data_IF_670593254132
#
_entry.id   IF_670593254132
#
_cell.length_a   1.000
_cell.length_b   1.000
_cell.length_c   1.000
_cell.angle_alpha   90.00
_cell.angle_beta   90.00
_cell.angle_gamma   90.00
#
_symmetry.space_group_name_H-M   'P 1'
#
loop_
_entity.id
_entity.type
_entity.pdbx_description
1 polymer ?
#
# COMPACT_ATOMS: atom_id res chain seq x y z
N UNK A 1 -18.78 4.91 17.19
CA UNK A 1 -18.62 4.94 15.87
C UNK A 1 -17.63 4.32 15.22
N UNK A 2 -18.22 3.38 14.21
CA UNK A 2 -17.07 2.26 14.14
C UNK A 2 -16.90 2.17 12.19
N UNK A 3 -16.01 2.30 11.88
CA UNK A 3 -15.08 2.91 10.72
C UNK A 3 -15.03 1.68 10.09
N UNK A 4 -14.71 1.04 8.68
CA UNK A 4 -14.41 -0.28 7.51
C UNK A 4 -13.36 0.35 7.15
N UNK A 5 -12.48 0.92 6.92
CA UNK A 5 -11.35 1.25 5.68
C UNK A 5 -10.93 -0.30 5.07
N UNK A 6 -11.13 -0.34 3.60
CA UNK A 6 -10.74 -1.69 3.05
C UNK A 6 -10.57 -1.28 1.64
N UNK A 7 -9.45 -2.19 1.32
CA UNK A 7 -8.63 -1.92 -0.65
C UNK A 7 -7.21 -1.94 -0.37
N UNK A 8 -6.46 -2.25 -1.80
CA UNK A 8 -5.15 -2.21 -1.69
C UNK A 8 -4.32 -1.24 -1.64
N UNK A 9 -5.01 -0.34 -2.03
CA UNK A 9 -4.40 1.28 -1.65
C UNK A 9 -4.32 1.61 -0.13
N UNK A 10 -3.33 0.76 0.34
CA UNK A 10 -2.70 1.16 1.72
C UNK A 10 -2.01 2.95 2.12
N UNK A 11 -1.97 3.70 0.94
CA UNK A 11 -1.37 5.18 1.53
C UNK A 11 -2.84 5.94 1.19
N UNK A 12 -3.83 5.95 0.47
CA UNK A 12 -4.93 6.70 0.92
C UNK A 12 -6.29 6.23 1.90
N UNK A 13 -5.55 5.06 2.36
CA UNK A 13 -6.55 4.53 3.83
C UNK A 13 -5.40 4.73 4.47
N UNK A 14 -4.51 4.76 5.04
CA UNK A 14 -3.48 5.33 5.94
C UNK A 14 -3.26 6.84 6.20
N UNK A 15 -3.90 7.11 5.07
CA UNK A 15 -4.00 8.99 5.21
C UNK A 15 -5.57 9.16 6.00
N UNK A 16 -6.22 8.34 5.33
CA UNK A 16 -8.13 8.62 5.95
C UNK A 16 -7.77 8.39 7.47
N UNK A 17 -7.13 6.94 8.12
CA UNK A 17 -7.14 6.66 9.05
C UNK A 17 -6.38 8.13 9.73
N UNK A 18 -5.37 8.11 9.34
CA UNK A 18 -5.01 9.39 10.09
C UNK A 18 -5.93 11.00 10.28
N UNK A 19 -6.60 11.10 9.40
CA UNK A 19 -7.82 12.15 9.44
C UNK A 19 -9.09 11.86 10.42
N UNK A 20 -9.29 10.70 10.39
CA UNK A 20 -10.32 9.94 11.15
C UNK A 20 -9.92 10.10 12.83
N UNK A 21 -8.58 9.68 13.11
CA UNK A 21 -7.66 9.80 14.82
C UNK A 21 -7.47 11.19 15.22
N UNK A 22 -7.25 11.81 14.41
CA UNK A 22 -6.91 13.38 14.45
C UNK A 22 -8.12 14.12 14.10
N UNK A 23 -9.20 13.67 13.98
CA UNK A 23 -10.27 14.70 14.21
C UNK A 23 -11.42 13.71 15.47
N UNK A 24 -11.19 13.02 15.94
CA UNK A 24 -11.39 12.39 16.86
C UNK A 24 -10.59 12.51 18.35
N UNK A 25 -9.34 12.71 17.99
CA UNK A 25 -8.61 13.73 19.09
C UNK A 25 -8.66 14.53 19.34
N UNK A 26 -9.33 15.83 18.39
CA UNK A 26 -9.41 17.15 19.09
C UNK A 26 -10.56 17.34 19.45
N UNK A 27 -11.46 16.70 18.95
CA UNK A 27 -12.67 16.54 20.19
C UNK A 27 -12.54 15.79 21.28
N UNK A 28 -11.73 14.75 21.34
CA UNK A 28 -11.62 14.12 22.78
C UNK A 28 -9.64 13.84 23.22
N UNK A 29 -9.50 15.15 23.71
CA UNK A 29 -7.88 15.51 24.19
C UNK A 29 -7.72 14.12 25.16
N UNK A 30 -7.25 13.74 25.31
CA UNK A 30 -6.77 12.70 26.34
C UNK A 30 -7.78 11.04 26.21
N UNK A 31 -8.14 10.91 24.82
CA UNK A 31 -8.62 9.58 24.65
C UNK A 31 -7.72 8.80 24.39
N UNK A 32 -8.13 7.57 25.21
CA UNK A 32 -7.40 6.00 25.06
C UNK A 32 -7.29 5.78 23.55
N UNK A 33 -5.85 5.24 23.12
CA UNK A 33 -5.71 4.62 21.99
C UNK A 33 -4.64 3.18 22.05
N UNK A 34 -5.37 2.08 21.03
CA UNK A 34 -5.43 0.94 21.18
C UNK A 34 -4.88 0.72 19.46
N UNK A 35 -3.84 0.34 19.32
CA UNK A 35 -3.80 -0.71 17.56
C UNK A 35 -3.46 -2.10 18.27
N UNK A 36 -3.95 -3.23 17.44
CA UNK A 36 -3.92 -4.30 16.45
C UNK A 36 -3.42 -4.35 15.57
N UNK A 37 -1.57 -5.02 14.94
CA UNK A 37 -0.73 -4.79 14.40
C UNK A 37 -0.55 -6.10 13.37
N UNK A 38 -0.86 -7.08 14.17
CA UNK A 38 -0.56 -8.52 14.42
C UNK A 38 -1.32 -9.26 14.99
N UNK A 39 -0.90 -10.91 14.58
CA UNK A 39 -1.80 -12.28 15.42
C UNK A 39 -0.81 -12.26 16.73
N UNK A 40 -0.85 -11.96 17.70
CA UNK A 40 -0.09 -11.96 18.77
C UNK A 40 -1.40 -13.28 19.51
N UNK A 41 -0.96 -13.87 20.36
CA UNK A 41 -1.70 -14.90 21.16
C UNK A 41 -2.95 -14.47 22.02
N UNK A 42 -2.95 -13.11 22.62
CA UNK A 42 -3.45 -12.46 23.67
C UNK A 42 -4.36 -11.13 22.90
N UNK A 43 -3.97 -11.14 21.52
CA UNK A 43 -4.73 -9.62 20.98
C UNK A 43 -6.29 -9.62 21.05
N UNK A 44 -7.01 -10.42 21.26
CA UNK A 44 -8.43 -10.47 21.59
C UNK A 44 -8.03 -10.11 22.90
N UNK A 45 -8.20 -10.68 24.15
CA UNK A 45 -8.05 -10.34 25.45
C UNK A 45 -7.69 -8.88 25.42
N UNK A 46 -6.65 -8.16 25.04
CA UNK A 46 -5.96 -7.07 25.04
C UNK A 46 -7.48 -5.90 25.04
N UNK A 47 -7.71 -6.24 23.52
CA UNK A 47 -8.76 -5.42 22.36
C UNK A 47 -9.92 -5.72 23.46
N UNK A 48 -10.19 -6.68 24.09
CA UNK A 48 -11.64 -6.73 25.07
C UNK A 48 -11.86 -6.18 26.08
N UNK A 49 -10.32 -6.65 27.02
CA UNK A 49 -10.14 -5.77 28.03
C UNK A 49 -10.32 -3.88 27.86
N UNK A 50 -9.35 -3.47 26.66
CA UNK A 50 -9.38 -2.04 26.39
C UNK A 50 -11.02 -1.33 26.22
N UNK A 51 -11.70 -2.26 25.24
CA UNK A 51 -13.28 -1.90 25.47
C UNK A 51 -13.74 -1.42 26.59
N UNK A 52 -13.68 -2.55 27.69
CA UNK A 52 -14.30 -2.41 28.84
C UNK A 52 -14.30 -1.53 30.17
N UNK A 53 -12.22 -1.67 30.15
CA UNK A 53 -11.81 -0.67 30.89
C UNK A 53 -11.89 1.15 30.79
N UNK A 54 -13.20 1.47 31.89
CA UNK A 54 -12.91 3.04 31.77
C UNK A 54 -11.58 3.50 31.70
N UNK A 55 -11.25 4.71 30.97
CA UNK A 55 -10.44 5.40 30.88
C UNK A 55 -10.12 6.42 31.89
N UNK A 56 -8.94 6.52 32.69
CA UNK A 56 -8.75 6.74 33.54
C UNK A 56 -8.45 8.48 33.68
N UNK A 57 -8.22 9.12 32.66
CA UNK A 57 -8.46 10.19 31.99
C UNK A 57 -9.41 11.24 31.56
N UNK A 58 -10.26 10.00 30.15
CA UNK A 58 -11.47 10.13 29.37
C UNK A 58 -12.20 8.96 29.47
N UNK A 59 -13.51 9.32 29.31
CA UNK A 59 -14.26 7.96 28.58
C UNK A 59 -13.95 7.38 27.35
N UNK A 60 -13.34 8.26 26.09
CA UNK A 60 -13.07 8.21 25.19
C UNK A 60 -12.09 7.44 24.81
N UNK A 61 -12.65 6.12 23.80
CA UNK A 61 -10.89 5.59 23.38
C UNK A 61 -11.59 5.45 21.73
N UNK A 62 -9.85 5.11 21.32
CA UNK A 62 -9.66 5.18 19.55
C UNK A 62 -9.71 3.70 19.60
N UNK A 63 -9.89 2.56 18.96
CA UNK A 63 -9.20 1.32 18.66
C UNK A 63 -8.90 1.35 17.41
N UNK A 64 -7.72 0.55 16.91
CA UNK A 64 -7.43 0.49 15.63
C UNK A 64 -7.25 -1.00 15.40
N UNK A 65 -7.85 -1.94 14.52
CA UNK A 65 -7.31 -2.97 14.15
C UNK A 65 -7.04 -2.97 12.69
N UNK A 66 -5.80 -3.45 12.16
CA UNK A 66 -4.96 -3.50 11.11
C UNK A 66 -4.43 -4.91 10.76
N UNK A 67 -5.28 -6.08 11.72
CA UNK A 67 -4.96 -7.22 11.66
C UNK A 67 -6.38 -8.30 12.08
N UNK A 68 -6.45 -8.82 11.51
CA UNK A 68 -7.82 -9.48 12.08
C UNK A 68 -7.37 -11.02 12.75
N UNK A 69 -7.06 -11.64 13.47
CA UNK A 69 -6.08 -12.61 13.89
C UNK A 69 -7.60 -13.69 14.88
N UNK A 70 -8.95 -13.06 15.22
CA UNK A 70 -9.56 -13.34 15.76
C UNK A 70 -10.97 -14.28 15.15
N UNK A 71 -10.95 -15.42 15.70
CA UNK A 71 -12.61 -16.15 15.33
C UNK A 71 -13.57 -15.32 14.98
N UNK A 72 -14.49 -15.90 14.32
CA UNK A 72 -16.03 -15.29 14.26
C UNK A 72 -17.12 -14.16 15.31
N UNK A 73 -16.98 -15.00 16.54
CA UNK A 73 -17.30 -14.50 18.08
C UNK A 73 -16.70 -14.02 18.43
N UNK A 74 -15.46 -13.92 18.55
CA UNK A 74 -14.63 -13.06 19.30
C UNK A 74 -14.80 -12.06 18.41
N UNK A 75 -14.46 -11.24 17.08
CA UNK A 75 -15.12 -10.11 16.73
C UNK A 75 -16.29 -9.41 16.92
N UNK A 76 -17.04 -10.35 16.58
CA UNK A 76 -18.56 -10.28 17.08
C UNK A 76 -18.60 -9.94 18.17
N UNK A 77 -18.00 -10.29 19.27
CA UNK A 77 -18.00 -9.91 20.51
C UNK A 77 -17.18 -8.19 20.92
N UNK A 78 -16.36 -8.12 19.94
CA UNK A 78 -15.86 -6.81 20.24
C UNK A 78 -16.65 -5.86 19.26
N UNK A 79 -17.05 -6.25 18.35
CA UNK A 79 -18.06 -5.29 18.14
C UNK A 79 -19.96 -4.69 18.79
N UNK A 80 -20.18 -5.90 19.62
CA UNK A 80 -21.16 -6.04 19.88
C UNK A 80 -20.64 -4.99 21.47
N UNK A 81 -19.63 -5.30 22.18
CA UNK A 81 -19.08 -4.16 23.38
C UNK A 81 -18.72 -2.47 22.45
N UNK A 82 -18.61 -2.35 21.11
CA UNK A 82 -18.39 -1.38 20.81
C UNK A 82 -19.30 -0.30 20.47
N UNK A 83 -20.66 -1.21 20.05
CA UNK A 83 -21.86 -0.68 19.75
C UNK A 83 -22.45 -0.25 21.52
N UNK A 84 -22.12 -0.34 22.20
CA UNK A 84 -22.52 0.32 23.75
C UNK A 84 -21.70 2.01 24.29
N UNK A 85 -20.47 2.09 23.57
CA UNK A 85 -19.81 2.62 23.24
C UNK A 85 -19.92 3.90 22.99
N UNK A 86 -20.62 5.19 23.19
CA UNK A 86 -21.23 6.12 23.01
C UNK A 86 -20.08 7.06 22.23
N UNK A 87 -18.56 7.00 23.20
CA UNK A 87 -17.67 7.70 23.43
C UNK A 87 -16.15 6.75 22.73
N UNK A 88 -16.95 6.13 21.90
CA UNK A 88 -15.83 5.43 21.27
C UNK A 88 -15.25 5.48 19.46
N UNK A 89 -14.10 5.56 18.82
CA UNK A 89 -13.70 5.44 17.44
C UNK A 89 -13.43 4.21 17.03
N UNK A 90 -13.96 2.95 17.00
CA UNK A 90 -13.39 1.57 16.44
C UNK A 90 -13.18 1.85 14.69
N UNK A 91 -11.81 2.00 14.69
CA UNK A 91 -11.49 1.15 13.01
C UNK A 91 -10.98 0.25 12.85
N UNK A 92 -11.12 -0.48 11.51
CA UNK A 92 -10.72 -1.41 10.84
C UNK A 92 -10.21 -1.15 9.74
N UNK A 93 -8.53 -1.37 8.72
CA UNK A 93 -8.34 -0.95 8.33
C UNK A 93 -7.40 -2.09 7.68
N UNK A 94 -8.18 -2.69 6.96
CA UNK A 94 -7.23 -3.60 6.11
C UNK A 94 -7.12 -3.81 4.17
N UNK A 95 -6.68 -4.64 3.80
CA UNK A 95 -6.19 -4.87 2.23
C UNK A 95 -7.29 -5.51 1.72
N UNK A 96 -8.14 -6.58 2.44
CA UNK A 96 -9.37 -7.15 2.57
C UNK A 96 -9.78 -7.50 3.46
N UNK A 97 -11.06 -7.92 3.82
CA UNK A 97 -11.86 -8.54 5.19
C UNK A 97 -11.40 -10.16 5.11
N UNK A 98 -10.95 -10.49 5.49
CA UNK A 98 -11.37 -12.17 5.63
C UNK A 98 -12.51 -12.57 5.56
N UNK A 99 -12.94 -13.62 4.94
CA UNK A 99 -14.02 -14.29 4.44
C UNK A 99 -15.28 -13.97 5.30
N UNK A 100 -14.48 -15.15 6.26
CA UNK A 100 -15.12 -15.48 7.55
C UNK A 100 -15.78 -14.42 8.79
N UNK A 101 -15.51 -12.85 8.48
CA UNK A 101 -15.02 -11.45 8.98
C UNK A 101 -16.68 -10.73 7.95
N UNK A 102 -16.61 -11.22 6.38
CA UNK A 102 -17.11 -10.73 5.46
C UNK A 102 -18.72 -10.00 5.99
N UNK A 103 -19.59 -11.12 6.98
CA UNK A 103 -21.09 -10.96 7.22
C UNK A 103 -21.07 -9.86 8.30
N UNK A 104 -19.95 -9.88 9.17
CA UNK A 104 -19.81 -9.16 10.37
C UNK A 104 -19.94 -7.83 9.91
N UNK A 105 -18.64 -7.14 9.34
CA UNK A 105 -18.36 -5.81 8.90
C UNK A 105 -19.11 -5.12 7.88
N UNK A 106 -20.13 -6.32 7.84
CA UNK A 106 -21.46 -5.92 6.21
C UNK A 106 -22.61 -5.12 6.69
N UNK A 107 -22.81 -4.99 8.17
CA UNK A 107 -23.52 -3.92 9.06
C UNK A 107 -23.68 -2.88 8.16
N UNK A 108 -25.14 -2.19 7.90
CA UNK A 108 -25.30 -0.94 7.86
C UNK A 108 -24.88 0.01 8.46
N UNK A 109 -25.01 -0.18 9.80
CA UNK A 109 -24.74 0.74 11.04
C UNK A 109 -23.67 1.14 11.39
N UNK A 110 -22.23 0.97 9.81
CA UNK A 110 -21.00 0.90 10.17
C UNK A 110 -20.83 1.72 8.80
N UNK A 111 -19.85 2.65 9.01
CA UNK A 111 -19.30 3.51 7.76
C UNK A 111 -18.17 2.97 7.17
N UNK A 112 -18.75 2.22 5.47
CA UNK A 112 -17.37 1.81 4.96
C UNK A 112 -16.85 2.64 3.97
N UNK A 113 -15.56 2.74 3.92
CA UNK A 113 -14.93 3.10 2.37
C UNK A 113 -14.00 2.01 1.91
N UNK A 114 -14.10 2.16 0.52
CA UNK A 114 -13.18 1.41 -0.44
C UNK A 114 -12.29 2.65 -0.47
N UNK A 115 -10.99 1.93 -0.69
CA UNK A 115 -9.76 2.43 -1.49
C UNK A 115 -9.09 1.65 -2.49
N UNK A 116 -9.80 1.36 -3.64
CA UNK A 116 -9.66 0.70 -5.19
C UNK A 116 -8.02 1.14 -5.50
N UNK A 117 -7.43 0.26 -5.93
CA UNK A 117 -6.61 1.43 -7.20
C UNK A 117 -7.20 2.02 -8.16
N UNK A 118 -6.44 3.54 -8.44
CA UNK A 118 -7.34 4.43 -8.89
C UNK A 118 -6.18 4.11 -10.33
N UNK A 119 -7.31 4.46 -11.25
CA UNK A 119 -7.01 4.57 -12.79
C UNK A 119 -7.35 5.81 -13.50
N UNK A 120 -7.07 5.63 -14.47
CA UNK A 120 -7.37 7.10 -15.75
C UNK A 120 -7.23 8.72 -15.50
N UNK A 121 -8.91 8.93 -15.43
CA UNK A 121 -9.28 10.30 -14.41
C UNK A 121 -8.95 10.12 -13.03
N UNK A 122 -9.70 9.53 -12.35
CA UNK A 122 -9.71 9.21 -10.91
C UNK A 122 -8.06 9.64 -10.42
N UNK A 123 -7.49 8.63 -11.27
CA UNK A 123 -5.79 8.73 -10.86
C UNK A 123 -5.40 10.47 -11.25
N UNK A 124 -5.39 10.70 -12.11
CA UNK A 124 -4.94 12.25 -12.13
C UNK A 124 -5.91 13.11 -11.59
N UNK A 125 -6.82 12.90 -11.25
CA UNK A 125 -7.45 13.85 -10.03
C UNK A 125 -6.90 13.59 -8.92
N UNK A 126 -6.95 12.64 -8.15
CA UNK A 126 -5.82 12.12 -7.20
C UNK A 126 -4.29 12.70 -6.97
N UNK A 127 -3.56 12.84 -7.94
CA UNK A 127 -2.19 13.40 -8.23
C UNK A 127 -2.10 14.84 -8.25
N UNK A 128 -3.29 15.57 -8.83
CA UNK A 128 -4.13 17.03 -8.61
C UNK A 128 -4.19 17.34 -7.30
N UNK A 129 -4.97 16.67 -6.76
CA UNK A 129 -5.07 16.69 -5.08
C UNK A 129 -3.90 16.91 -4.36
N UNK A 130 -3.46 16.09 -4.62
CA UNK A 130 -2.26 15.57 -3.42
C UNK A 130 -1.01 16.48 -3.80
N UNK A 131 -1.24 17.29 -5.42
CA UNK A 131 -0.23 18.27 -5.21
C UNK A 131 -0.98 19.09 -4.32
N UNK A 132 -1.87 19.85 -4.75
CA UNK A 132 -2.66 21.03 -4.53
C UNK A 132 -2.43 21.02 -2.78
N UNK A 133 -2.86 19.81 -1.95
CA UNK A 133 -2.37 20.11 -0.73
C UNK A 133 -0.93 20.54 -0.09
N UNK A 134 -0.08 20.12 -0.97
CA UNK A 134 1.43 20.40 -0.90
C UNK A 134 1.89 22.07 -1.02
N UNK A 135 0.88 22.64 -2.03
CA UNK A 135 1.13 23.80 -2.36
C UNK A 135 1.82 23.78 -3.84
N UNK A 136 1.55 23.16 -4.32
CA UNK A 136 2.26 22.53 -5.47
C UNK A 136 1.69 22.75 -6.86
N UNK A 137 1.71 23.31 -7.82
CA UNK A 137 1.17 23.50 -9.27
C UNK A 137 1.71 22.99 -10.31
N UNK A 138 1.58 22.00 -10.58
CA UNK A 138 1.54 20.95 -12.02
C UNK A 138 1.28 21.30 -13.23
N UNK A 139 2.57 21.44 -14.06
CA UNK A 139 1.89 21.83 -15.37
C UNK A 139 1.29 20.13 -16.15
N UNK A 140 0.68 20.27 -17.07
CA UNK A 140 -0.30 18.97 -17.99
C UNK A 140 1.02 18.62 -18.47
N UNK A 141 2.04 18.47 -18.85
CA UNK A 141 2.89 17.87 -19.11
C UNK A 141 3.61 17.24 -18.29
N UNK A 142 3.86 17.64 -16.51
CA UNK A 142 4.52 17.21 -15.46
C UNK A 142 2.92 15.96 -14.95
N UNK A 143 2.20 16.57 -14.90
CA UNK A 143 1.06 15.36 -14.50
C UNK A 143 0.88 14.55 -15.29
N UNK A 144 0.70 14.54 -16.78
CA UNK A 144 0.84 13.47 -17.38
C UNK A 144 2.02 12.18 -17.19
N UNK A 145 3.38 12.96 -17.36
CA UNK A 145 4.23 12.44 -16.88
C UNK A 145 4.00 11.56 -15.35
N UNK A 146 3.76 12.09 -14.15
CA UNK A 146 3.56 11.48 -12.84
C UNK A 146 2.44 10.45 -13.17
N UNK A 147 1.43 10.44 -13.92
CA UNK A 147 0.15 9.71 -14.10
C UNK A 147 0.60 8.82 -14.60
N UNK A 148 2.03 8.51 -15.59
CA UNK A 148 2.01 7.93 -16.44
C UNK A 148 3.23 6.92 -15.54
N UNK A 149 4.06 7.31 -15.25
CA UNK A 149 5.04 7.24 -14.42
C UNK A 149 4.70 5.96 -13.40
N UNK A 150 3.73 5.86 -12.43
CA UNK A 150 3.46 6.04 -11.23
C UNK A 150 2.08 5.38 -11.03
N UNK A 151 1.43 4.62 -12.36
CA UNK A 151 0.10 4.41 -12.28
C UNK A 151 -0.20 3.51 -11.23
N UNK A 152 -1.40 3.84 -10.39
CA UNK A 152 -2.19 3.03 -9.09
C UNK A 152 -0.79 2.80 -8.35
N UNK A 153 -0.29 3.33 -7.93
CA UNK A 153 0.71 3.91 -6.78
C UNK A 153 1.10 5.23 -6.47
N UNK A 154 -0.01 5.58 -5.77
CA UNK A 154 -0.10 6.69 -5.10
C UNK A 154 0.67 7.32 -3.76
N UNK A 155 1.66 5.81 -2.94
CA UNK A 155 2.65 6.32 -2.24
C UNK A 155 3.67 6.56 -2.81
N UNK A 156 3.65 6.26 -4.10
CA UNK A 156 4.75 6.78 -4.58
C UNK A 156 4.93 7.89 -5.51
N UNK A 157 3.71 8.37 -5.75
CA UNK A 157 3.57 9.88 -6.45
C UNK A 157 3.63 10.94 -5.15
N UNK A 158 2.79 10.12 -3.83
CA UNK A 158 2.60 11.40 -2.87
C UNK A 158 4.46 11.48 -2.25
N UNK A 159 5.45 10.38 -2.12
CA UNK A 159 6.50 10.63 -1.64
C UNK A 159 7.22 11.61 -3.06
N UNK A 160 7.49 11.65 -4.66
CA UNK A 160 8.07 12.41 -5.05
C UNK A 160 7.17 13.60 -5.39
N UNK A 161 5.63 13.72 -4.73
CA UNK A 161 5.59 15.17 -4.58
C UNK A 161 6.18 16.15 -3.90
N UNK A 162 6.11 15.31 -2.94
CA UNK A 162 7.12 15.51 -1.28
C UNK A 162 8.54 16.14 -1.77
N UNK A 163 9.25 15.40 -2.33
CA UNK A 163 10.23 15.71 -2.67
C UNK A 163 10.50 16.84 -3.29
N UNK A 164 9.12 17.03 -4.41
CA UNK A 164 9.28 18.52 -5.14
C UNK A 164 9.31 20.05 -4.24
N UNK A 165 8.49 19.47 -3.13
CA UNK A 165 8.25 20.36 -2.62
C UNK A 165 9.25 20.86 -1.53
N UNK A 166 10.30 19.83 -1.53
CA UNK A 166 11.34 20.01 -0.58
C UNK A 166 12.44 20.80 -1.65
N UNK A 167 12.24 21.03 -2.88
CA UNK A 167 12.75 21.95 -3.51
C UNK A 167 12.65 22.86 -4.24
N UNK A 168 11.41 23.67 -3.24
CA UNK A 168 10.99 24.69 -2.89
C UNK A 168 10.51 25.12 -3.91
N UNK A 169 9.61 24.79 -5.01
CA UNK A 169 9.14 25.22 -6.10
C UNK A 169 7.79 25.31 -6.37
N UNK A 170 7.03 26.53 -6.46
CA UNK A 170 5.50 26.35 -6.38
C UNK A 170 5.10 25.84 -7.28
N UNK A 171 5.80 25.98 -8.78
CA UNK A 171 4.96 25.38 -10.13
C UNK A 171 5.81 24.53 -10.25
N UNK A 172 5.44 23.21 -10.68
CA UNK A 172 6.31 22.03 -11.49
C UNK A 172 6.13 21.67 -12.68
N UNK A 173 7.43 21.85 -13.61
CA UNK A 173 7.40 21.77 -14.59
C UNK A 173 8.16 19.91 -14.89
N UNK A 174 8.10 19.49 -16.18
CA UNK A 174 8.19 18.21 -16.37
C UNK A 174 10.13 18.06 -15.87
N UNK A 175 10.72 19.38 -16.51
CA UNK A 175 12.23 19.62 -16.24
C UNK A 175 12.61 19.15 -14.74
N UNK A 176 11.63 19.90 -14.43
CA UNK A 176 11.86 19.50 -11.98
C UNK A 176 11.64 18.10 -12.03
N UNK A 177 10.83 16.94 -12.51
CA UNK A 177 10.87 15.83 -12.30
C UNK A 177 11.99 14.74 -12.68
N UNK A 178 13.14 15.53 -13.52
CA UNK A 178 14.15 15.10 -13.84
C UNK A 178 13.54 14.37 -15.35
N UNK A 179 12.73 15.40 -16.25
CA UNK A 179 12.51 15.56 -17.49
C UNK A 179 13.74 15.47 -18.08
N UNK A 180 14.14 15.75 -17.91
CA UNK A 180 16.09 16.05 -18.81
C UNK A 180 16.88 14.61 -18.82
N UNK A 181 16.72 13.74 -17.32
CA UNK A 181 16.85 12.36 -17.59
C UNK A 181 15.90 11.62 -18.65
N UNK A 182 16.85 11.37 -19.44
CA UNK A 182 15.86 10.66 -20.55
C UNK A 182 14.83 9.35 -20.27
N UNK A 183 13.70 9.34 -21.06
CA UNK A 183 13.16 8.25 -20.75
C UNK A 183 13.65 6.98 -20.91
N UNK A 184 14.61 6.93 -20.78
CA UNK A 184 15.68 5.54 -20.72
C UNK A 184 16.25 5.39 -18.91
N UNK A 185 15.45 6.06 -17.99
CA UNK A 185 16.14 5.90 -16.67
C UNK A 185 14.48 5.24 -15.84
N UNK A 186 14.24 4.37 -16.37
CA UNK A 186 12.84 3.75 -15.18
C UNK A 186 13.25 3.68 -14.13
N UNK A 187 12.19 3.98 -13.41
CA UNK A 187 12.13 3.60 -11.98
C UNK A 187 12.37 2.12 -11.23
N UNK A 188 13.23 2.01 -10.54
CA UNK A 188 13.62 0.59 -10.47
C UNK A 188 12.16 0.11 -10.18
N UNK A 189 10.93 0.27 -9.31
CA UNK A 189 9.81 0.20 -9.21
C UNK A 189 8.94 -0.35 -10.92
N UNK A 190 9.31 0.19 -11.45
CA UNK A 190 8.66 0.30 -13.19
C UNK A 190 9.56 -0.51 -13.61
N UNK A 191 10.24 -0.46 -14.00
CA UNK A 191 11.74 -2.09 -14.16
C UNK A 191 11.23 -3.02 -14.10
N UNK A 192 11.04 -3.55 -12.74
CA UNK A 192 10.98 -4.74 -12.00
C UNK A 192 9.41 -4.96 -12.32
N UNK A 193 7.99 -4.13 -12.22
CA UNK A 193 7.25 -4.54 -12.77
C UNK A 193 6.92 -4.62 -14.38
N UNK A 194 7.72 -4.39 -15.64
CA UNK A 194 7.73 -4.83 -16.63
C UNK A 194 8.05 -6.36 -16.92
N UNK A 195 8.85 -6.90 -16.05
CA UNK A 195 9.77 -8.15 -16.03
C UNK A 195 8.15 -8.73 -15.35
N UNK A 196 7.58 -8.51 -13.84
CA UNK A 196 6.93 -9.36 -13.49
C UNK A 196 5.67 -9.62 -13.72
N UNK A 197 5.18 -8.51 -14.67
CA UNK A 197 4.01 -8.68 -15.46
C UNK A 197 3.92 -8.39 -17.04
N UNK A 198 2.37 -9.22 -17.47
CA UNK A 198 2.54 -9.51 -18.53
C UNK A 198 3.16 -8.12 -19.30
N UNK A 199 4.19 -8.28 -20.41
CA UNK A 199 4.63 -6.96 -21.41
C UNK A 199 5.15 -7.41 -22.12
N UNK A 200 5.07 -7.03 -23.27
CA UNK A 200 6.34 -7.10 -24.52
C UNK A 200 7.39 -8.23 -24.65
N UNK A 201 8.32 -8.63 -24.97
CA UNK A 201 9.35 -9.15 -24.73
C UNK A 201 10.22 -8.27 -24.92
N UNK A 202 10.38 -6.90 -25.62
CA UNK A 202 11.06 -6.12 -25.87
C UNK A 202 11.09 -5.62 -24.82
N UNK A 203 10.08 -4.89 -24.23
CA UNK A 203 10.03 -3.96 -22.91
C UNK A 203 10.44 -5.11 -21.36
N UNK A 204 10.77 -6.18 -21.30
CA UNK A 204 10.86 -6.49 -20.30
C UNK A 204 12.46 -7.15 -20.33
N UNK A 205 13.02 -7.33 -21.77
CA UNK A 205 14.55 -6.89 -22.21
C UNK A 205 15.54 -5.65 -21.53
N UNK A 206 14.72 -4.99 -22.04
CA UNK A 206 15.08 -3.65 -22.10
C UNK A 206 15.02 -2.80 -20.70
N UNK A 207 14.30 -3.31 -19.83
CA UNK A 207 14.12 -3.14 -18.29
C UNK A 207 15.28 -3.62 -17.68
N UNK A 208 15.09 -5.57 -17.99
CA UNK A 208 16.29 -5.95 -17.46
C UNK A 208 17.55 -5.41 -17.67
N UNK A 209 18.25 -4.67 -18.79
CA UNK A 209 19.68 -4.25 -19.07
C UNK A 209 19.46 -3.15 -18.15
N UNK A 210 18.58 -2.24 -18.38
CA UNK A 210 18.20 -0.88 -17.34
C UNK A 210 18.60 -1.49 -15.89
N UNK A 211 17.97 -2.69 -15.45
CA UNK A 211 18.42 -2.90 -13.74
C UNK A 211 19.98 -3.22 -14.08
N UNK A 212 20.41 -4.08 -14.27
CA UNK A 212 21.79 -4.33 -14.33
C UNK A 212 22.82 -2.84 -14.70
N UNK A 213 22.15 -2.33 -15.67
CA UNK A 213 22.68 -0.63 -15.65
C UNK A 213 23.37 0.18 -14.79
N UNK A 214 21.92 -0.37 -14.05
CA UNK A 214 21.63 0.84 -12.83
C UNK A 214 22.78 0.63 -11.40
N UNK A 215 23.49 -0.44 -11.21
CA UNK A 215 24.39 -1.30 -10.94
C UNK A 215 23.54 -1.82 -9.25
N UNK A 216 22.22 -2.24 -9.36
CA UNK A 216 21.73 -2.95 -7.95
C UNK A 216 22.15 -4.54 -8.34
N UNK A 217 22.41 -5.12 -6.94
CA UNK A 217 22.66 -6.76 -7.13
C UNK A 217 21.02 -7.67 -8.05
N UNK A 218 21.60 -8.43 -8.66
CA UNK A 218 21.24 -9.67 -9.17
C UNK A 218 20.56 -10.29 -8.35
N UNK A 219 21.03 -10.53 -7.15
CA UNK A 219 20.31 -11.20 -6.01
C UNK A 219 18.99 -10.29 -5.14
N UNK A 220 19.18 -9.20 -5.74
CA UNK A 220 18.23 -7.99 -5.14
C UNK A 220 16.87 -7.95 -6.05
N UNK A 221 17.38 -7.73 -7.03
CA UNK A 221 16.42 -7.89 -8.20
C UNK A 221 15.54 -8.84 -8.08
N UNK A 222 16.11 -10.23 -8.44
CA UNK A 222 15.56 -11.43 -8.08
C UNK A 222 14.69 -11.69 -6.99
N UNK A 223 14.95 -11.31 -6.15
CA UNK A 223 14.39 -11.50 -4.32
C UNK A 223 12.96 -10.54 -4.59
N UNK A 224 13.28 -8.86 -5.38
CA UNK A 224 12.12 -8.06 -5.50
C UNK A 224 11.18 -8.51 -6.75
N UNK A 225 11.66 -9.55 -7.74
CA UNK A 225 10.80 -9.69 -8.55
C UNK A 225 10.07 -11.01 -7.59
N UNK A 226 10.52 -11.68 -7.55
CA UNK A 226 9.62 -12.86 -6.44
C UNK A 226 8.52 -12.39 -5.68
N UNK A 227 8.60 -11.15 -4.84
CA UNK A 227 8.01 -10.53 -3.94
C UNK A 227 6.83 -10.10 -5.11
N UNK A 228 7.30 -9.23 -5.93
CA UNK A 228 5.94 -8.89 -6.98
C UNK A 228 5.37 -9.76 -7.90
N UNK A 229 5.73 -10.97 -8.21
CA UNK A 229 5.14 -12.65 -8.84
C UNK A 229 4.85 -13.43 -7.66
N UNK A 230 4.07 -13.01 -7.03
CA UNK A 230 4.00 -14.32 -5.95
C UNK A 230 3.12 -15.40 -6.92
N UNK A 231 2.30 -15.07 -7.77
CA UNK A 231 2.34 -16.13 -9.14
C UNK A 231 2.96 -16.96 -9.36
N UNK A 232 4.49 -17.04 -9.72
CA UNK A 232 5.75 -17.75 -10.42
C UNK A 232 6.24 -18.33 -8.93
N UNK A 233 5.59 -18.17 -7.25
CA UNK A 233 6.89 -18.14 -6.29
C UNK A 233 7.25 -19.44 -6.90
N UNK A 234 6.65 -20.58 -7.05
CA UNK A 234 7.47 -22.43 -7.35
C UNK A 234 8.75 -21.86 -8.12
N UNK A 235 8.91 -21.37 -9.23
CA UNK A 235 9.57 -21.01 -10.05
C UNK A 235 10.71 -20.12 -9.70
N UNK A 236 10.65 -18.93 -9.01
CA UNK A 236 12.09 -18.59 -7.66
C UNK A 236 12.43 -19.51 -6.83
N UNK A 237 11.47 -20.46 -5.95
CA UNK A 237 12.05 -21.11 -5.39
C UNK A 237 12.77 -22.69 -6.61
N UNK A 238 12.45 -23.14 -7.15
CA UNK A 238 13.49 -23.59 -8.28
C UNK A 238 14.89 -22.94 -8.82
N UNK A 239 14.70 -21.74 -9.33
CA UNK A 239 15.75 -21.04 -9.32
C UNK A 239 16.73 -20.54 -8.43
N UNK A 240 16.33 -20.21 -7.10
CA UNK A 240 17.01 -20.07 -6.42
C UNK A 240 17.64 -21.47 -5.26
N UNK A 241 17.13 -22.66 -5.43
CA UNK A 241 17.74 -23.98 -5.43
C UNK A 241 18.91 -23.90 -6.29
N UNK A 242 18.82 -23.98 -7.43
CA UNK A 242 19.84 -24.18 -8.42
C UNK A 242 20.58 -23.28 -8.14
N UNK A 243 20.50 -21.70 -7.98
CA UNK A 243 21.47 -20.82 -7.99
C UNK A 243 22.30 -21.22 -6.38
N UNK A 244 21.73 -21.88 -5.17
CA UNK A 244 21.98 -22.22 -4.07
C UNK A 244 23.12 -23.67 -4.53
N UNK A 245 22.97 -24.52 -5.43
CA UNK A 245 23.83 -25.65 -5.59
C UNK A 245 24.50 -25.18 -6.69
N UNK A 246 25.02 -24.18 -6.89
CA UNK A 246 25.83 -23.92 -7.98
C UNK A 246 25.31 -23.73 -9.70
N UNK A 247 24.48 -24.63 -10.30
CA UNK A 247 24.27 -24.97 -11.25
C UNK A 247 23.85 -23.44 -12.15
N UNK A 248 23.97 -22.35 -11.56
CA UNK A 248 23.48 -20.93 -12.10
C UNK A 248 23.50 -20.52 -11.05
N UNK A 249 23.56 -18.72 -12.13
CA UNK A 249 24.00 -17.59 -11.26
C UNK A 249 22.52 -16.41 -11.15
N UNK A 250 22.21 -15.56 -10.83
CA UNK A 250 21.37 -14.76 -10.18
C UNK A 250 21.02 -13.85 -11.09
N UNK A 251 22.07 -13.92 -12.00
CA UNK A 251 21.85 -13.01 -13.45
C UNK A 251 21.26 -13.74 -14.79
N UNK A 252 21.70 -14.99 -14.40
CA UNK A 252 20.75 -16.01 -15.22
C UNK A 252 19.76 -16.81 -15.21
N UNK A 253 19.36 -16.47 -13.83
CA UNK A 253 17.77 -16.72 -13.85
C UNK A 253 17.07 -15.52 -13.87
N UNK A 254 17.46 -14.45 -14.08
CA UNK A 254 16.93 -13.30 -14.35
C UNK A 254 16.57 -13.03 -15.80
N UNK A 255 17.35 -13.43 -16.62
CA UNK A 255 17.80 -13.53 -18.03
C UNK A 255 16.40 -14.32 -18.38
N UNK A 256 16.65 -16.18 -17.81
CA UNK A 256 15.63 -16.57 -17.86
C UNK A 256 13.96 -16.61 -17.29
N UNK A 257 13.94 -15.32 -16.81
CA UNK A 257 12.71 -15.24 -16.17
C UNK A 257 12.23 -14.20 -16.79
N UNK A 258 13.04 -13.01 -17.79
CA UNK A 258 12.75 -11.95 -18.43
C UNK A 258 12.34 -12.60 -19.77
N UNK A 259 12.65 -13.66 -20.36
CA UNK A 259 12.17 -14.35 -21.63
C UNK A 259 11.17 -14.70 -21.82
N UNK A 260 10.67 -15.84 -20.57
CA UNK A 260 9.67 -16.22 -20.33
C UNK A 260 8.39 -15.62 -20.74
N UNK A 261 9.01 -14.13 -19.34
CA UNK A 261 7.69 -13.77 -18.72
C UNK A 261 6.53 -14.07 -18.02
N UNK A 262 5.57 -13.29 -17.55
CA UNK A 262 4.83 -13.74 -16.89
C UNK A 262 3.64 -14.56 -17.61
N UNK A 263 2.86 -15.29 -17.41
CA UNK A 263 1.53 -16.08 -17.57
C UNK A 263 0.55 -14.82 -18.19
N UNK A 264 -0.08 -14.89 -19.15
CA UNK A 264 -1.48 -14.34 -19.54
C UNK A 264 -2.08 -14.47 -18.43
N UNK A 265 -2.72 -13.73 -17.43
CA UNK A 265 -3.85 -13.53 -16.58
C UNK A 265 -5.39 -14.40 -17.43
N UNK A 266 -5.54 -15.62 -17.06
CA UNK A 266 -7.13 -16.06 -17.85
C UNK A 266 -7.81 -15.65 -16.71
#
# INVERSE_FOLDING_TARGET
>A
MIVILTGPDSYRRGKRRRELFAAFHAQFPGAAEMSVDDATEDAFEQAHAFLRTGGLFSPAKALLLRALPFSKEQLHTLLREADKEKSLLFCISLAAVPVQHQQLVRGSAYRHEKFPVLRGAAWRAFIQEEAAQRGLLLTDEALRFLALAYVGESWMVATELEKLRYAGKATITLGDIGGRYSYDAASLPRLLRSIAFPAPLRERVSALEQLFASGESAVKIFHLLAYYNKSRIHEFARYDVAVKSGKLEYEEALVYLALRGAPARR
#
